data_IF_561353611164
#
_entry.id   IF_561353611164
#
_cell.length_a   1.000
_cell.length_b   1.000
_cell.length_c   1.000
_cell.angle_alpha   90.00
_cell.angle_beta   90.00
_cell.angle_gamma   90.00
#
_symmetry.space_group_name_H-M   'P 1'
#
loop_
_entity.id
_entity.type
_entity.pdbx_description
1 polymer ?
#
# COMPACT_ATOMS: atom_id res chain seq x y z
N UNK A 1 -41.43 -54.04 -33.46
CA UNK A 1 -40.31 -54.79 -32.70
C UNK A 1 -40.14 -52.82 -32.04
N UNK A 2 -39.54 -53.27 -30.91
CA UNK A 2 -38.75 -52.58 -30.15
C UNK A 2 -38.52 -50.86 -30.76
N UNK A 3 -38.68 -50.02 -29.45
CA UNK A 3 -37.99 -49.94 -27.99
C UNK A 3 -38.82 -48.52 -27.56
N UNK A 4 -39.28 -48.89 -26.60
CA UNK A 4 -39.61 -47.70 -25.49
C UNK A 4 -38.11 -47.06 -24.98
N UNK A 5 -38.46 -45.70 -24.28
CA UNK A 5 -37.14 -44.90 -23.42
C UNK A 5 -37.10 -43.31 -24.36
N UNK A 6 -37.77 -42.52 -24.03
CA UNK A 6 -38.01 -41.34 -22.92
C UNK A 6 -38.43 -40.55 -22.54
N UNK A 7 -39.42 -40.54 -21.82
CA UNK A 7 -40.03 -39.54 -21.29
C UNK A 7 -38.99 -39.31 -19.82
N UNK A 8 -37.60 -37.99 -19.84
CA UNK A 8 -37.87 -37.68 -18.47
C UNK A 8 -37.06 -36.08 -19.10
N UNK A 9 -37.53 -34.73 -18.02
CA UNK A 9 -36.93 -33.85 -17.68
C UNK A 9 -36.95 -32.66 -18.67
N UNK A 10 -38.10 -31.97 -19.33
CA UNK A 10 -38.05 -30.59 -19.61
C UNK A 10 -38.98 -29.65 -18.90
N UNK A 11 -39.23 -30.02 -17.27
CA UNK A 11 -39.84 -29.24 -16.61
C UNK A 11 -38.42 -29.01 -15.49
N UNK A 12 -37.48 -27.71 -15.45
CA UNK A 12 -36.44 -27.58 -14.49
C UNK A 12 -35.28 -26.24 -15.06
N UNK A 13 -36.25 -25.58 -16.15
CA UNK A 13 -35.40 -23.96 -16.42
C UNK A 13 -36.50 -22.97 -16.45
N UNK A 14 -36.74 -22.39 -15.20
CA UNK A 14 -36.82 -22.25 -14.32
C UNK A 14 -35.96 -22.65 -13.42
N UNK A 15 -34.62 -21.62 -13.97
CA UNK A 15 -33.62 -20.51 -13.02
C UNK A 15 -34.17 -19.75 -12.71
N UNK A 16 -34.72 -19.95 -11.41
CA UNK A 16 -35.12 -18.38 -10.70
C UNK A 16 -33.80 -18.31 -10.65
N UNK A 17 -33.55 -16.86 -11.41
CA UNK A 17 -32.53 -15.91 -10.91
C UNK A 17 -33.02 -15.37 -9.94
N UNK A 18 -32.76 -16.24 -8.52
CA UNK A 18 -32.43 -15.73 -7.28
C UNK A 18 -31.93 -14.30 -7.73
N UNK A 19 -32.56 -13.18 -8.06
CA UNK A 19 -31.97 -11.77 -7.30
C UNK A 19 -31.89 -11.96 -5.75
N UNK A 20 -29.98 -11.89 -6.03
CA UNK A 20 -28.98 -12.01 -4.67
C UNK A 20 -29.76 -10.62 -4.18
N UNK A 21 -31.14 -10.60 -3.24
CA UNK A 21 -31.48 -9.79 -2.61
C UNK A 21 -30.62 -9.81 -1.47
N UNK A 22 -30.01 -8.64 -1.12
CA UNK A 22 -28.57 -8.06 -0.25
C UNK A 22 -29.80 -8.48 1.20
N UNK A 23 -29.26 -9.13 2.20
CA UNK A 23 -30.13 -9.16 3.05
C UNK A 23 -30.67 -7.62 3.77
N UNK A 24 -31.86 -7.70 3.98
CA UNK A 24 -32.47 -6.06 4.18
C UNK A 24 -31.96 -5.38 5.48
N UNK A 25 -31.20 -6.33 6.25
CA UNK A 25 -31.32 -6.16 7.51
C UNK A 25 -29.70 -6.29 7.63
N UNK A 26 -28.91 -5.57 7.33
CA UNK A 26 -27.26 -5.76 7.61
C UNK A 26 -27.23 -4.23 8.75
N UNK A 27 -27.08 -4.94 10.03
CA UNK A 27 -26.87 -3.96 11.50
C UNK A 27 -26.40 -2.62 11.07
N UNK A 28 -27.15 -1.66 11.74
CA UNK A 28 -26.21 -0.41 11.57
C UNK A 28 -24.32 -0.28 11.33
N UNK A 29 -23.47 0.02 10.69
CA UNK A 29 -22.41 0.40 10.84
C UNK A 29 -22.10 1.19 11.85
N UNK A 30 -21.36 0.96 12.88
CA UNK A 30 -21.12 2.06 14.24
C UNK A 30 -19.87 2.59 14.41
N UNK A 31 -19.42 3.14 14.84
CA UNK A 31 -18.00 4.46 15.24
C UNK A 31 -17.84 4.58 16.60
N UNK A 32 -17.13 4.26 17.48
CA UNK A 32 -16.62 4.92 18.46
C UNK A 32 -15.16 6.03 17.95
N UNK A 33 -15.05 7.21 18.38
CA UNK A 33 -13.61 7.85 18.61
C UNK A 33 -13.76 8.47 19.31
N UNK A 34 -12.52 8.34 20.63
CA UNK A 34 -12.20 9.11 21.36
C UNK A 34 -10.89 9.84 20.79
N UNK A 35 -11.01 11.28 21.40
CA UNK A 35 -10.50 12.07 20.96
C UNK A 35 -10.13 13.15 22.56
N UNK A 36 -9.03 13.03 22.81
CA UNK A 36 -9.04 13.90 23.97
C UNK A 36 -9.69 13.06 25.35
N UNK A 37 -10.64 14.23 25.81
CA UNK A 37 -11.79 13.90 27.27
C UNK A 37 -12.61 13.82 26.32
N UNK A 38 -13.01 13.73 25.17
CA UNK A 38 -14.59 13.49 24.36
C UNK A 38 -14.50 12.15 23.52
N UNK A 39 -15.62 11.47 23.64
CA UNK A 39 -15.83 10.16 22.86
C UNK A 39 -17.18 10.91 22.57
N UNK A 40 -16.69 10.70 20.69
CA UNK A 40 -17.31 10.26 19.62
C UNK A 40 -18.48 8.91 19.55
N UNK A 41 -19.68 8.37 19.96
CA UNK A 41 -20.29 7.43 19.37
C UNK A 41 -21.61 7.69 18.39
N UNK A 42 -21.62 6.87 17.39
CA UNK A 42 -22.68 7.14 15.84
C UNK A 42 -22.62 5.85 14.97
N UNK A 43 -23.22 6.07 14.63
CA UNK A 43 -24.22 4.99 12.84
C UNK A 43 -24.14 5.77 12.16
N UNK A 44 -23.64 5.11 10.87
CA UNK A 44 -23.21 5.81 9.72
C UNK A 44 -23.81 5.16 9.08
N UNK A 45 -24.45 6.01 7.76
CA UNK A 45 -24.74 5.11 6.41
C UNK A 45 -24.03 4.98 5.56
N UNK A 46 -22.80 4.97 5.70
CA UNK A 46 -21.77 5.86 5.05
C UNK A 46 -21.26 4.95 3.37
N UNK A 47 -20.96 5.75 2.55
CA UNK A 47 -20.78 5.00 1.44
C UNK A 47 -18.95 4.22 1.72
N UNK A 48 -19.32 2.71 2.63
CA UNK A 48 -18.00 2.66 2.93
C UNK A 48 -17.59 1.35 2.00
N UNK A 49 -16.55 1.31 0.99
CA UNK A 49 -16.29 0.30 0.04
C UNK A 49 -15.07 -0.43 -0.29
N UNK A 50 -15.46 -1.95 0.26
CA UNK A 50 -13.99 -2.67 -0.04
C UNK A 50 -13.87 -2.55 -1.49
N UNK A 51 -12.97 -2.37 -1.81
CA UNK A 51 -12.10 -3.41 -3.21
C UNK A 51 -11.26 -4.69 -3.18
N UNK A 52 -12.67 -5.52 -3.41
CA UNK A 52 -12.02 -7.13 -2.92
C UNK A 52 -10.90 -7.72 -3.79
N UNK A 53 -10.70 -6.65 -4.90
CA UNK A 53 -9.77 -7.84 -6.02
C UNK A 53 -8.60 -7.03 -6.14
N UNK A 54 -8.23 -5.78 -5.05
CA UNK A 54 -6.75 -5.29 -5.15
C UNK A 54 -6.56 -5.13 -3.50
N UNK A 55 -6.63 -6.02 -3.06
CA UNK A 55 -6.50 -6.11 -1.56
C UNK A 55 -6.84 -5.04 -0.42
N UNK A 56 -7.11 -4.03 -0.95
CA UNK A 56 -7.42 -2.61 -0.05
C UNK A 56 -8.85 -2.53 0.19
N UNK A 57 -8.90 -1.86 1.47
CA UNK A 57 -10.08 -1.61 2.43
C UNK A 57 -10.41 -0.21 2.36
N UNK A 58 -11.35 0.43 1.66
CA UNK A 58 -11.63 2.18 1.65
C UNK A 58 -12.58 2.83 2.63
N UNK A 59 -12.54 2.82 4.21
CA UNK A 59 -13.29 3.36 5.50
C UNK A 59 -13.54 4.53 5.29
N UNK A 60 -14.56 5.62 5.08
CA UNK A 60 -14.54 7.01 5.20
C UNK A 60 -15.86 7.04 6.21
N UNK A 61 -15.34 7.90 7.28
CA UNK A 61 -16.38 7.55 8.67
C UNK A 61 -16.54 9.86 8.03
N UNK A 62 -17.64 9.84 8.90
CA UNK A 62 -18.23 11.30 8.25
C UNK A 62 -19.08 11.38 9.81
N UNK A 63 -18.68 12.02 10.47
CA UNK A 63 -19.16 12.79 11.79
C UNK A 63 -19.63 14.36 11.43
N UNK A 64 -21.15 14.11 11.83
CA UNK A 64 -21.37 15.40 11.21
C UNK A 64 -22.72 15.86 12.15
N UNK A 65 -22.74 16.09 13.61
CA UNK A 65 -24.18 16.48 14.13
C UNK A 65 -23.74 17.97 14.61
N UNK A 66 -25.24 18.61 14.35
CA UNK A 66 -25.68 19.98 14.21
C UNK A 66 -25.15 20.87 15.84
N UNK A 67 -24.45 22.02 15.95
CA UNK A 67 -24.12 22.68 16.70
C UNK A 67 -22.84 21.48 17.73
N UNK A 68 -22.40 20.23 16.82
CA UNK A 68 -21.24 19.66 17.51
C UNK A 68 -20.02 19.89 16.35
N UNK A 69 -18.79 19.40 17.00
CA UNK A 69 -17.49 19.23 16.21
C UNK A 69 -18.27 18.44 14.59
N UNK A 70 -17.33 19.00 13.58
CA UNK A 70 -17.37 18.02 12.02
C UNK A 70 -16.26 17.62 12.08
N UNK A 71 -15.84 16.17 11.52
CA UNK A 71 -14.78 15.42 11.64
C UNK A 71 -15.01 14.46 10.50
N UNK A 72 -14.35 13.97 9.58
CA UNK A 72 -14.39 12.83 8.86
C UNK A 72 -12.85 12.45 8.95
N UNK A 73 -12.88 10.74 8.93
CA UNK A 73 -11.51 10.20 9.19
C UNK A 73 -11.70 9.26 7.73
N UNK A 74 -10.40 8.60 7.80
CA UNK A 74 -10.43 7.94 6.60
C UNK A 74 -9.37 6.93 6.53
N UNK A 75 -9.85 5.62 6.67
CA UNK A 75 -8.66 4.56 6.79
C UNK A 75 -8.30 3.92 5.25
N UNK A 76 -7.70 3.64 4.72
CA UNK A 76 -6.79 3.27 3.61
C UNK A 76 -5.85 1.96 4.52
N UNK A 77 -6.89 0.81 4.03
CA UNK A 77 -6.19 -0.40 4.73
C UNK A 77 -5.81 -1.69 3.81
N UNK A 78 -5.42 -2.47 4.37
CA UNK A 78 -5.65 -3.95 3.22
C UNK A 78 -6.26 -4.77 3.78
N UNK A 79 -6.48 -5.54 3.15
CA UNK A 79 -7.38 -6.64 4.15
C UNK A 79 -7.42 -7.85 5.25
N UNK A 80 -5.17 -7.56 5.04
CA UNK A 80 -4.80 -7.93 6.40
C UNK A 80 -4.31 -7.06 7.16
N UNK A 81 -5.66 -6.11 7.26
CA UNK A 81 -5.09 -5.03 8.31
C UNK A 81 -3.97 -3.71 8.22
N UNK A 82 -3.23 -4.31 7.09
CA UNK A 82 -2.00 -3.46 7.46
C UNK A 82 -2.39 -1.85 6.85
N UNK A 83 -1.76 -1.17 7.74
CA UNK A 83 -1.79 0.69 6.82
C UNK A 83 -1.43 0.77 5.73
N UNK A 84 -1.95 1.21 4.84
CA UNK A 84 -1.59 2.35 3.64
C UNK A 84 -1.70 3.51 4.16
N UNK A 85 -2.60 3.85 4.38
CA UNK A 85 -3.04 5.39 4.96
C UNK A 85 -4.17 5.78 5.92
N UNK A 86 -4.27 6.79 7.02
CA UNK A 86 -5.13 7.00 7.53
C UNK A 86 -5.09 8.37 7.62
N UNK A 87 -6.44 9.04 7.27
CA UNK A 87 -6.42 10.73 7.58
C UNK A 87 -7.46 11.22 8.58
N UNK A 88 -7.31 12.11 9.11
CA UNK A 88 -8.34 12.89 9.99
C UNK A 88 -8.34 14.13 9.24
N UNK A 89 -9.93 14.74 9.17
CA UNK A 89 -10.38 16.18 8.81
C UNK A 89 -10.99 16.66 9.52
N UNK A 90 -10.39 17.85 10.32
CA UNK A 90 -11.84 18.08 11.46
C UNK A 90 -11.37 19.92 11.85
N UNK A 91 -11.93 20.19 12.61
CA UNK A 91 -11.56 21.32 13.03
C UNK A 91 -10.46 21.66 13.33
N UNK A 92 -9.13 20.96 14.06
CA UNK A 92 -8.08 21.06 14.55
C UNK A 92 -6.87 21.56 13.32
N UNK A 93 -7.64 20.52 11.78
CA UNK A 93 -6.74 20.97 10.85
C UNK A 93 -7.09 19.39 9.94
N UNK A 94 -5.67 18.66 9.39
CA UNK A 94 -5.54 17.85 8.65
C UNK A 94 -4.34 17.36 8.88
N UNK A 95 -4.68 16.20 9.50
CA UNK A 95 -3.59 15.12 10.49
C UNK A 95 -3.34 13.66 9.90
N UNK A 96 -2.48 13.40 9.10
CA UNK A 96 -2.03 11.78 8.59
C UNK A 96 -1.51 10.72 8.93
N UNK A 97 -1.60 9.81 9.17
CA UNK A 97 -0.41 8.93 9.57
C UNK A 97 0.97 8.85 8.67
N UNK A 98 1.98 8.46 9.81
CA UNK A 98 3.18 8.85 9.43
C UNK A 98 3.64 7.83 7.60
N UNK A 99 4.13 8.50 6.37
CA UNK A 99 4.24 7.62 5.12
C UNK A 99 5.59 6.67 6.00
N UNK A 100 6.44 6.63 6.41
CA UNK A 100 7.47 5.55 6.90
C UNK A 100 6.95 5.28 8.16
N UNK A 101 7.24 4.01 8.91
CA UNK A 101 6.36 3.40 9.85
C UNK A 101 5.43 3.83 10.64
N UNK A 102 4.24 3.48 9.57
CA UNK A 102 3.29 3.99 10.60
C UNK A 102 2.74 3.37 11.52
N UNK A 103 3.04 1.69 11.49
CA UNK A 103 2.71 0.92 13.47
C UNK A 103 3.14 1.54 14.19
N UNK A 104 4.74 1.96 14.25
CA UNK A 104 5.14 2.83 15.46
C UNK A 104 4.62 3.81 16.02
N UNK A 105 3.61 4.59 15.40
CA UNK A 105 3.23 6.13 14.99
C UNK A 105 0.99 5.66 15.65
N UNK A 106 0.46 4.55 14.94
CA UNK A 106 -0.99 4.57 14.74
C UNK A 106 -0.79 3.01 14.29
N UNK A 107 -1.87 2.03 15.45
CA UNK A 107 -2.06 0.74 15.47
C UNK A 107 -3.20 0.41 14.96
N UNK A 108 -3.49 -1.12 14.14
CA UNK A 108 -5.21 -1.20 14.11
C UNK A 108 -4.65 -2.78 15.21
N UNK A 109 -5.56 -3.07 15.63
CA UNK A 109 -6.22 -3.94 16.59
C UNK A 109 -7.28 -4.82 16.33
N UNK A 110 -7.33 -5.82 16.81
CA UNK A 110 -8.31 -6.91 16.65
C UNK A 110 -8.63 -6.59 15.86
N UNK A 111 -8.13 -6.57 14.55
CA UNK A 111 -8.51 -6.22 12.90
C UNK A 111 -9.07 -7.76 12.71
N UNK A 112 -10.23 -8.36 12.25
CA UNK A 112 -10.84 -9.07 11.24
C UNK A 112 -11.74 -8.41 10.32
N UNK A 113 -11.51 -9.07 9.02
CA UNK A 113 -12.42 -9.00 7.50
C UNK A 113 -12.65 -9.91 6.90
N UNK A 114 -13.79 -10.20 6.86
CA UNK A 114 -15.04 -11.38 6.16
C UNK A 114 -14.87 -11.64 4.82
N UNK A 115 -13.76 -11.79 3.60
CA UNK A 115 -14.34 -11.46 2.00
C UNK A 115 -15.54 -11.76 1.46
N UNK A 116 -16.11 -12.68 2.08
CA UNK A 116 -17.24 -13.44 1.87
C UNK A 116 -18.74 -12.25 2.14
N UNK A 117 -18.72 -12.06 3.31
CA UNK A 117 -19.97 -11.30 3.66
C UNK A 117 -19.75 -9.69 4.12
N UNK A 118 -18.30 -9.12 3.69
CA UNK A 118 -17.36 -7.80 3.49
C UNK A 118 -17.13 -7.08 5.10
N UNK A 119 -17.69 -7.84 6.54
CA UNK A 119 -17.74 -7.89 7.33
C UNK A 119 -17.10 -7.16 7.93
N UNK A 120 -16.58 -5.95 8.83
CA UNK A 120 -15.14 -5.82 8.99
C UNK A 120 -15.47 -5.25 10.52
N UNK A 121 -14.25 -5.79 11.25
CA UNK A 121 -13.91 -4.62 12.50
C UNK A 121 -12.24 -4.84 12.86
N UNK A 122 -12.35 -3.44 13.33
CA UNK A 122 -11.07 -3.20 13.99
C UNK A 122 -10.90 -2.18 15.20
N UNK A 123 -10.11 -1.97 15.91
CA UNK A 123 -9.65 -1.04 16.87
C UNK A 123 -8.65 -0.42 16.64
N UNK A 124 -8.60 1.05 16.67
CA UNK A 124 -7.32 1.82 16.57
C UNK A 124 -6.82 2.72 17.72
N UNK A 125 -5.51 3.13 17.99
CA UNK A 125 -5.24 4.06 18.46
C UNK A 125 -3.65 4.40 18.00
N UNK A 126 -3.62 5.88 18.44
CA UNK A 126 -1.96 6.42 18.02
C UNK A 126 -2.10 7.63 17.38
N UNK A 127 -1.23 8.05 17.20
CA UNK A 127 -0.62 9.89 16.26
C UNK A 127 -0.96 9.65 14.85
N UNK A 128 -1.62 10.92 14.80
CA UNK A 128 -1.21 11.68 13.47
C UNK A 128 -0.91 12.56 13.30
N UNK A 129 -0.29 12.96 12.01
CA UNK A 129 1.27 14.13 11.86
C UNK A 129 0.04 15.26 10.92
N UNK A 130 0.91 16.50 10.85
CA UNK A 130 -0.13 17.34 10.10
C UNK A 130 1.85 17.88 9.10
N UNK A 131 1.93 18.07 7.96
CA UNK A 131 2.54 18.88 6.97
C UNK A 131 2.64 20.20 7.10
N UNK A 132 2.91 20.61 8.35
CA UNK A 132 2.97 22.18 8.36
C UNK A 132 4.81 22.45 9.02
N UNK A 133 5.85 23.73 8.44
CA UNK A 133 6.75 23.71 9.03
C UNK A 133 7.06 24.09 10.27
N UNK A 134 6.06 23.68 11.27
CA UNK A 134 5.99 24.22 12.98
C UNK A 134 6.12 23.27 13.69
N UNK A 135 6.22 23.02 14.92
CA UNK A 135 6.02 21.93 15.81
C UNK A 135 4.84 21.76 16.71
N UNK A 136 3.97 21.00 15.87
CA UNK A 136 2.62 20.92 16.24
C UNK A 136 2.42 19.56 16.78
N UNK A 137 1.95 19.42 18.32
CA UNK A 137 1.86 17.78 18.58
C UNK A 137 1.53 17.27 17.73
N UNK A 138 1.59 15.85 18.03
CA UNK A 138 1.47 14.82 17.48
C UNK A 138 -0.51 14.55 17.68
N UNK A 139 -1.23 14.27 16.96
CA UNK A 139 -3.23 14.61 16.97
C UNK A 139 -3.20 13.10 17.58
N UNK A 140 -3.28 12.69 18.91
CA UNK A 140 -3.72 11.69 18.96
C UNK A 140 -5.31 11.21 18.94
N UNK A 141 -5.53 9.96 18.72
CA UNK A 141 -6.90 9.38 18.34
C UNK A 141 -6.95 7.98 18.95
N UNK A 142 -7.90 7.35 19.30
CA UNK A 142 -8.25 6.18 19.63
C UNK A 142 -9.57 5.77 19.33
N UNK A 143 -9.95 4.73 19.01
CA UNK A 143 -11.72 4.04 18.90
C UNK A 143 -11.38 2.58 18.40
N UNK A 144 -12.95 2.58 17.90
CA UNK A 144 -13.34 1.35 17.02
C UNK A 144 -14.47 1.73 15.79
N UNK A 145 -14.22 0.92 15.16
CA UNK A 145 -14.95 0.40 13.61
C UNK A 145 -15.80 -0.86 13.50
N UNK A 146 -16.91 -1.05 13.64
CA UNK A 146 -17.63 -2.21 13.14
C UNK A 146 -18.98 -1.63 11.98
N UNK A 147 -18.57 -2.66 11.09
CA UNK A 147 -19.10 -2.80 9.29
C UNK A 147 -19.30 -3.67 9.42
N UNK A 148 -20.71 -3.78 9.43
CA UNK A 148 -21.18 -5.54 9.23
C UNK A 148 -21.31 -5.84 7.82
N UNK A 149 -21.28 -4.98 6.92
CA UNK A 149 -20.68 -5.30 5.59
C UNK A 149 -20.29 -4.16 4.53
N UNK A 150 -19.25 -4.15 3.74
CA UNK A 150 -18.27 -2.90 3.22
C UNK A 150 -19.32 -3.42 1.55
N UNK A 151 -19.64 -2.00 1.17
CA UNK A 151 -19.65 -2.25 -0.38
C UNK A 151 -18.53 -2.92 -1.40
N UNK A 152 -19.22 -3.52 -1.84
CA UNK A 152 -17.54 -4.17 -3.59
C UNK A 152 -17.72 -2.74 -4.62
N UNK A 153 -16.55 -2.53 -4.51
CA UNK A 153 -15.99 -1.72 -5.95
C UNK A 153 -14.98 -2.29 -6.63
N UNK A 154 -15.61 -2.43 -7.90
CA UNK A 154 -15.13 -2.77 -9.14
C UNK A 154 -13.19 -2.19 -9.20
N UNK A 155 -12.57 -2.79 -9.05
CA UNK A 155 -11.02 -2.52 -9.03
C UNK A 155 -10.75 -2.11 -10.31
N UNK A 156 -10.54 -0.63 -10.51
CA UNK A 156 -9.80 0.03 -11.35
C UNK A 156 -8.76 -0.13 -11.03
N UNK A 157 -7.43 -1.24 -11.99
CA UNK A 157 -5.69 -1.33 -11.67
C UNK A 157 -5.41 0.09 -12.35
N UNK A 158 -4.62 0.79 -11.43
CA UNK A 158 -3.69 2.03 -12.02
C UNK A 158 -2.34 1.01 -11.57
N UNK A 159 -1.60 0.13 -13.09
CA UNK A 159 -0.51 -0.47 -12.33
C UNK A 159 0.77 0.45 -12.08
N UNK A 160 0.90 0.03 -10.91
CA UNK A 160 2.27 0.70 -10.12
C UNK A 160 2.94 -0.22 -10.34
N UNK A 161 4.65 -0.10 -10.36
CA UNK A 161 5.66 -0.93 -9.49
C UNK A 161 6.15 -1.45 -8.25
N UNK A 162 5.80 -2.62 -8.79
CA UNK A 162 6.13 -3.77 -7.18
C UNK A 162 7.76 -4.11 -6.75
N UNK A 163 7.27 -4.16 -5.19
CA UNK A 163 8.69 -4.61 -5.19
C UNK A 163 7.96 -5.87 -3.76
N UNK A 164 8.70 -6.88 -3.60
CA UNK A 164 8.40 -7.69 -2.64
C UNK A 164 9.48 -8.39 -2.08
N UNK A 165 9.56 -8.29 -0.54
CA UNK A 165 10.50 -9.22 0.41
C UNK A 165 10.22 -10.06 1.15
N UNK A 166 10.29 -11.23 0.39
CA UNK A 166 10.38 -12.84 1.12
C UNK A 166 9.87 -13.21 2.27
N UNK A 167 10.55 -12.55 3.07
CA UNK A 167 10.61 -12.21 4.30
C UNK A 167 9.19 -11.40 5.55
N UNK A 168 8.98 -10.85 5.24
CA UNK A 168 7.83 -9.42 5.53
C UNK A 168 6.71 -9.53 4.82
N UNK A 169 5.66 -10.13 6.07
CA UNK A 169 4.13 -9.61 5.44
C UNK A 169 3.77 -9.05 4.79
N UNK A 170 3.68 -8.77 3.11
CA UNK A 170 3.50 -8.07 2.10
C UNK A 170 3.04 -6.47 2.35
N UNK A 171 4.19 -5.52 2.59
CA UNK A 171 4.17 -4.21 3.45
C UNK A 171 3.87 -3.40 1.84
N UNK A 172 2.91 -2.36 1.67
CA UNK A 172 2.56 -1.88 0.31
C UNK A 172 3.95 -1.16 0.09
N UNK A 173 4.24 -0.93 -1.45
CA UNK A 173 5.52 -0.71 -1.99
C UNK A 173 5.22 0.52 -3.30
N UNK A 174 4.97 1.62 -2.72
CA UNK A 174 5.06 2.67 -3.40
C UNK A 174 5.93 2.92 -4.21
N UNK A 175 6.20 2.96 -5.72
CA UNK A 175 7.47 2.88 -6.59
C UNK A 175 7.14 4.35 -7.55
N UNK A 176 7.80 5.64 -7.83
CA UNK A 176 8.16 6.59 -8.71
C UNK A 176 8.69 5.64 -9.88
N UNK A 177 7.85 5.75 -10.99
CA UNK A 177 8.67 5.06 -12.38
C UNK A 177 9.67 5.50 -12.63
N UNK A 178 10.17 4.34 -13.37
CA UNK A 178 11.66 4.76 -14.31
C UNK A 178 11.95 6.40 -14.61
N UNK A 179 13.17 7.19 -13.92
CA UNK A 179 13.26 8.38 -14.25
C UNK A 179 14.45 7.90 -15.15
N UNK A 180 15.12 9.30 -16.21
CA UNK A 180 16.34 9.25 -16.97
C UNK A 180 16.45 10.39 -16.08
N UNK A 181 17.75 10.29 -15.71
CA UNK A 181 18.78 11.10 -14.98
C UNK A 181 19.69 11.55 -15.74
N UNK A 182 19.62 12.52 -16.48
CA UNK A 182 21.12 13.03 -17.40
C UNK A 182 22.08 13.96 -16.22
N UNK A 183 23.42 13.12 -16.42
CA UNK A 183 24.18 14.19 -16.23
C UNK A 183 25.01 15.09 -16.70
N UNK A 184 24.57 16.64 -16.82
CA UNK A 184 24.90 17.52 -17.26
C UNK A 184 26.11 17.78 -17.72
N UNK A 185 27.25 16.93 -17.35
CA UNK A 185 28.89 17.12 -17.66
C UNK A 185 29.41 16.31 -17.94
N UNK A 186 28.48 14.95 -17.97
CA UNK A 186 29.21 13.77 -18.60
C UNK A 186 28.41 13.23 -19.96
N UNK A 187 27.21 13.79 -20.21
CA UNK A 187 26.07 13.08 -21.53
C UNK A 187 26.04 11.52 -21.12
N UNK A 188 26.21 11.16 -19.38
CA UNK A 188 25.65 9.63 -18.87
C UNK A 188 24.54 10.00 -18.72
N UNK A 189 23.65 9.31 -19.25
CA UNK A 189 22.14 8.92 -18.28
C UNK A 189 22.43 7.82 -17.86
N UNK A 190 21.29 8.09 -16.88
CA UNK A 190 21.15 6.95 -15.90
C UNK A 190 19.44 6.74 -15.60
N UNK A 191 18.89 5.80 -15.83
CA UNK A 191 17.72 5.03 -15.89
C UNK A 191 17.52 4.83 -13.86
N UNK A 192 16.87 5.35 -12.92
CA UNK A 192 16.14 5.40 -11.95
C UNK A 192 15.02 4.91 -11.43
N UNK A 193 14.83 3.67 -10.62
CA UNK A 193 13.74 2.80 -10.56
C UNK A 193 13.41 3.07 -8.82
N UNK A 194 12.57 3.55 -8.03
CA UNK A 194 12.39 3.90 -6.80
C UNK A 194 11.59 2.91 -6.12
N UNK A 195 12.16 2.18 -5.11
CA UNK A 195 11.11 1.57 -4.25
C UNK A 195 11.08 1.88 -2.85
N UNK A 196 9.86 2.30 -2.23
CA UNK A 196 9.66 2.62 -0.50
C UNK A 196 8.97 1.41 -0.30
N UNK A 197 9.76 0.99 0.89
CA UNK A 197 8.68 0.19 1.89
C UNK A 197 7.86 0.99 3.10
N UNK A 198 7.08 0.54 3.61
CA UNK A 198 6.51 1.28 4.91
C UNK A 198 7.47 1.30 5.86
N UNK A 199 8.29 0.13 5.98
CA UNK A 199 9.93 0.33 7.33
C UNK A 199 10.01 1.19 7.27
N UNK A 200 10.09 2.19 6.21
CA UNK A 200 11.47 3.28 6.13
C UNK A 200 12.56 3.25 5.05
N UNK A 201 12.74 1.59 4.48
CA UNK A 201 13.72 1.29 3.53
C UNK A 201 13.12 1.94 1.80
N UNK A 202 14.30 2.86 1.13
CA UNK A 202 14.14 3.40 0.01
C UNK A 202 15.10 2.63 -0.87
N UNK A 203 15.08 1.72 -1.84
CA UNK A 203 15.68 1.20 -2.58
C UNK A 203 15.65 1.80 -4.28
N UNK A 204 16.95 1.90 -4.52
CA UNK A 204 16.99 2.60 -5.70
C UNK A 204 18.07 1.91 -6.99
N UNK A 205 17.36 1.65 -7.72
CA UNK A 205 17.72 0.80 -8.54
C UNK A 205 18.45 1.55 -9.82
N UNK A 206 19.44 2.00 -10.12
CA UNK A 206 19.97 2.75 -11.12
C UNK A 206 20.94 1.15 -12.23
N UNK A 207 20.29 1.84 -13.56
CA UNK A 207 20.69 1.18 -14.81
C UNK A 207 20.99 2.10 -15.94
N UNK A 208 22.32 1.37 -16.73
CA UNK A 208 22.87 1.93 -17.73
C UNK A 208 21.80 2.41 -18.78
N UNK A 209 21.12 1.68 -19.40
CA UNK A 209 19.83 1.45 -19.86
C UNK A 209 18.48 1.53 -19.24
N UNK A 210 17.64 1.55 -19.93
CA UNK A 210 16.17 1.19 -19.61
C UNK A 210 15.91 -0.30 -19.38
N UNK A 211 15.47 -0.91 -17.98
CA UNK A 211 15.61 -2.50 -17.68
C UNK A 211 14.51 -3.60 -18.51
N UNK A 212 13.12 -2.50 -19.30
CA UNK A 212 12.58 -3.16 -20.03
C UNK A 212 13.62 -3.22 -21.29
N UNK A 213 14.74 -2.78 -21.61
CA UNK A 213 15.93 -3.37 -22.96
C UNK A 213 17.13 -3.80 -22.41
N UNK A 214 17.18 -4.41 -21.37
CA UNK A 214 18.39 -5.23 -20.57
C UNK A 214 18.12 -6.92 -21.06
N UNK A 215 18.75 -7.34 -21.49
CA UNK A 215 18.32 -8.84 -21.80
C UNK A 215 17.80 -9.48 -20.47
N UNK A 216 17.95 -10.74 -20.25
CA UNK A 216 17.36 -11.96 -19.04
C UNK A 216 18.69 -11.94 -18.69
N UNK A 217 18.78 -11.98 -17.08
CA UNK A 217 20.28 -12.66 -16.71
C UNK A 217 20.56 -11.56 -15.69
N UNK A 218 21.62 -12.05 -14.78
CA UNK A 218 22.37 -11.22 -13.23
C UNK A 218 22.92 -10.73 -13.87
N UNK A 219 23.01 -9.33 -13.09
CA UNK A 219 23.65 -8.14 -12.63
C UNK A 219 24.49 -7.59 -11.41
N UNK A 220 25.72 -7.82 -11.73
CA UNK A 220 26.18 -7.68 -10.14
C UNK A 220 26.58 -6.46 -9.68
N UNK A 221 26.17 -5.48 -8.47
CA UNK A 221 26.69 -4.97 -8.18
C UNK A 221 27.29 -3.85 -7.01
N UNK A 222 28.08 -2.93 -7.36
CA UNK A 222 28.55 -2.31 -5.71
C UNK A 222 28.69 -1.05 -5.59
N UNK A 223 28.19 0.06 -4.50
CA UNK A 223 28.14 1.09 -4.73
C UNK A 223 28.93 2.06 -5.40
N UNK A 224 30.27 1.68 -5.87
CA UNK A 224 31.26 2.57 -6.53
C UNK A 224 31.15 2.56 -7.78
N UNK A 225 29.94 1.44 -8.44
CA UNK A 225 29.39 2.06 -9.52
C UNK A 225 28.19 2.67 -10.31
N UNK A 226 28.25 4.26 -10.06
CA UNK A 226 27.09 5.31 -9.84
C UNK A 226 25.75 5.13 -11.27
N UNK A 227 26.44 4.33 -11.84
CA UNK A 227 25.67 3.80 -13.25
C UNK A 227 24.89 2.69 -13.02
N UNK A 228 25.34 1.72 -12.90
CA UNK A 228 24.95 0.42 -12.51
C UNK A 228 24.70 -0.03 -11.29
N UNK A 229 23.70 0.10 -10.16
CA UNK A 229 23.93 0.05 -8.79
C UNK A 229 22.35 -0.36 -7.92
N UNK A 230 22.25 -0.78 -6.51
CA UNK A 230 21.07 -0.73 -5.96
C UNK A 230 21.49 -0.21 -4.71
N UNK A 231 21.18 1.49 -4.92
CA UNK A 231 21.26 2.25 -3.60
C UNK A 231 19.66 1.48 -2.33
N UNK A 232 20.51 1.55 -1.27
CA UNK A 232 19.91 1.27 -0.15
C UNK A 232 19.81 2.74 1.13
N UNK A 233 18.62 3.39 1.16
CA UNK A 233 18.25 3.95 2.18
C UNK A 233 17.63 4.11 3.23
N UNK A 234 17.28 4.35 4.67
CA UNK A 234 16.51 4.03 5.77
C UNK A 234 16.37 5.04 6.38
N UNK A 235 15.03 5.50 6.79
CA UNK A 235 14.67 7.01 6.96
C UNK A 235 14.91 6.49 8.71
N UNK A 236 15.50 8.05 9.01
CA UNK A 236 15.88 8.49 10.15
C UNK A 236 15.42 9.94 10.39
N UNK A 237 14.41 10.35 9.30
CA UNK A 237 14.09 11.52 9.65
C UNK A 237 12.67 11.47 10.73
N UNK A 238 12.24 12.60 11.45
CA UNK A 238 10.86 12.65 12.01
C UNK A 238 9.84 12.01 11.32
N UNK A 239 8.42 11.77 11.57
CA UNK A 239 7.50 10.95 11.32
C UNK A 239 7.26 12.04 9.84
N UNK A 240 6.97 12.06 8.91
CA UNK A 240 6.34 12.51 8.08
C UNK A 240 5.54 12.08 6.92
N UNK A 241 4.27 12.84 6.59
CA UNK A 241 3.30 12.37 5.75
C UNK A 241 3.49 12.60 4.30
N UNK A 242 4.64 12.78 3.79
CA UNK A 242 5.35 12.10 2.57
C UNK A 242 6.32 11.86 2.28
N UNK A 243 7.01 11.29 1.19
CA UNK A 243 8.42 10.72 1.10
C UNK A 243 8.88 12.03 0.83
N UNK A 244 9.29 12.77 2.33
CA UNK A 244 10.40 13.56 2.09
C UNK A 244 11.80 12.87 1.05
N UNK A 245 12.26 13.78 0.59
CA UNK A 245 13.56 13.96 -0.89
C UNK A 245 14.90 14.56 0.36
N UNK A 246 14.72 15.11 1.32
CA UNK A 246 15.64 15.56 1.89
C UNK A 246 16.30 14.60 2.18
N UNK A 247 17.76 14.57 1.71
CA UNK A 247 19.10 13.74 2.32
C UNK A 247 18.93 13.57 3.49
N UNK A 248 18.75 14.59 4.39
CA UNK A 248 19.60 14.66 5.61
C UNK A 248 18.83 13.75 6.47
N UNK A 249 17.41 13.19 6.34
CA UNK A 249 16.31 12.24 6.93
C UNK A 249 16.76 10.86 6.36
N UNK A 250 17.90 10.68 5.41
CA UNK A 250 18.16 9.06 5.28
C UNK A 250 18.96 8.88 5.76
N UNK A 251 19.88 7.87 5.77
CA UNK A 251 20.92 6.92 6.24
C UNK A 251 21.10 6.03 5.13
N UNK A 252 22.03 6.64 4.22
CA UNK A 252 22.60 5.92 2.60
C UNK A 252 23.90 4.57 3.48
N UNK A 253 23.80 3.24 2.67
CA UNK A 253 24.16 2.40 3.22
C UNK A 253 25.21 2.17 1.66
N UNK A 254 25.82 1.85 2.19
CA UNK A 254 27.24 0.92 1.51
C UNK A 254 26.79 -0.44 0.68
N UNK A 255 26.63 -0.69 -0.10
CA UNK A 255 25.40 -1.71 -1.02
C UNK A 255 26.67 -2.59 -2.06
N UNK A 256 25.99 -4.13 -1.73
CA UNK A 256 27.05 -4.98 -3.09
C UNK A 256 26.07 -6.16 -3.07
N UNK A 257 26.06 -6.34 -4.33
CA UNK A 257 25.15 -7.74 -4.55
C UNK A 257 24.71 -7.95 -6.35
N UNK A 258 23.57 -8.45 -6.72
CA UNK A 258 23.10 -8.75 -7.62
C UNK A 258 21.74 -8.69 -8.19
N UNK A 259 21.05 -8.07 -8.95
CA UNK A 259 19.97 -8.38 -9.98
C UNK A 259 19.60 -8.86 -11.03
N UNK A 260 18.37 -9.98 -10.86
CA UNK A 260 18.68 -11.05 -12.04
C UNK A 260 16.90 -10.42 -12.74
N UNK A 261 17.23 -10.15 -14.26
CA UNK A 261 16.34 -9.88 -14.95
C UNK A 261 15.66 -11.52 -14.93
N UNK A 262 14.40 -11.77 -14.69
CA UNK A 262 13.90 -12.96 -14.86
C UNK A 262 12.49 -13.13 -16.27
N UNK A 263 12.39 -11.98 -15.85
CA UNK A 263 11.14 -12.03 -17.32
C UNK A 263 10.60 -10.44 -17.91
N UNK A 264 10.20 -10.48 -19.30
CA UNK A 264 9.65 -9.08 -19.50
C UNK A 264 8.16 -9.33 -20.06
N UNK A 265 7.21 -8.88 -20.05
CA UNK A 265 5.92 -9.28 -20.05
C UNK A 265 4.65 -8.15 -20.19
N UNK A 266 3.62 -8.47 -21.07
CA UNK A 266 2.65 -7.09 -21.09
C UNK A 266 1.37 -7.06 -20.02
N UNK A 267 1.18 -6.41 -19.76
CA UNK A 267 0.19 -6.24 -18.21
C UNK A 267 -0.67 -5.27 -18.19
N UNK A 268 -2.06 -5.46 -18.68
CA UNK A 268 -2.99 -4.55 -19.41
C UNK A 268 -2.20 -3.44 -19.95
N UNK A 269 -1.89 -3.44 -20.68
CA UNK A 269 -1.53 -2.83 -22.08
C UNK A 269 0.16 -2.57 -21.80
N UNK A 270 0.51 -2.30 -20.21
CA UNK A 270 1.81 -1.70 -19.89
C UNK A 270 3.07 -3.01 -20.75
N UNK A 271 4.48 -2.63 -20.79
CA UNK A 271 5.48 -3.18 -20.38
C UNK A 271 6.16 -3.25 -18.92
N UNK A 272 6.11 -4.59 -18.75
CA UNK A 272 6.34 -4.84 -17.11
C UNK A 272 8.04 -5.82 -17.11
N UNK A 273 8.99 -5.26 -16.64
CA UNK A 273 9.97 -6.07 -16.43
C UNK A 273 9.74 -6.44 -14.86
N UNK A 274 10.13 -7.76 -14.83
CA UNK A 274 10.15 -8.46 -13.74
C UNK A 274 11.24 -9.17 -13.42
N UNK A 275 12.21 -9.51 -11.91
CA UNK A 275 12.89 -10.14 -11.25
C UNK A 275 13.18 -10.30 -10.51
N UNK A 276 14.66 -10.39 -9.61
CA UNK A 276 14.88 -10.33 -8.34
C UNK A 276 16.32 -9.37 -7.53
N UNK A 277 16.11 -9.19 -6.90
CA UNK A 277 17.57 -8.49 -6.24
C UNK A 277 17.96 -9.16 -5.18
N UNK A 278 19.29 -9.13 -4.59
CA UNK A 278 20.01 -9.80 -3.83
C UNK A 278 20.61 -8.75 -2.98
N UNK A 279 20.78 -8.26 -1.91
CA UNK A 279 21.67 -7.12 -1.75
C UNK A 279 22.33 -7.12 0.15
N UNK A 280 23.24 -7.01 0.08
CA UNK A 280 24.19 -6.72 1.32
C UNK A 280 24.77 -5.17 1.72
N UNK A 281 24.03 -4.78 2.63
CA UNK A 281 24.14 -2.99 2.82
C UNK A 281 24.82 -3.18 4.54
N UNK A 282 26.28 -2.47 4.33
CA UNK A 282 26.97 -2.21 5.31
C UNK A 282 27.20 -0.85 5.82
N UNK A 283 27.43 -0.56 6.87
CA UNK A 283 27.58 1.10 7.54
C UNK A 283 29.05 0.49 8.26
N UNK A 284 30.22 1.45 8.03
CA UNK A 284 31.38 1.81 8.64
C UNK A 284 32.12 0.02 8.43
N UNK A 285 32.11 -0.36 7.35
CA UNK A 285 32.25 -2.12 6.96
C UNK A 285 31.58 -3.16 7.93
N UNK A 286 30.11 -2.76 8.87
CA UNK A 286 29.75 -3.75 9.52
C UNK A 286 28.19 -4.40 8.63
N UNK A 287 28.32 -5.60 8.10
CA UNK A 287 26.91 -5.89 7.70
C UNK A 287 26.17 -5.38 8.31
N UNK A 288 24.74 -4.55 7.90
CA UNK A 288 23.48 -4.29 8.62
C UNK A 288 22.24 -5.49 8.19
N UNK A 289 22.34 -4.91 6.50
CA UNK A 289 20.94 -5.68 6.25
C UNK A 289 21.66 -6.65 5.19
N UNK A 290 20.63 -8.47 5.34
CA UNK A 290 21.34 -9.10 3.60
C UNK A 290 19.53 -9.09 3.33
N UNK A 291 19.77 -8.72 2.25
CA UNK A 291 18.37 -9.12 2.10
C UNK A 291 18.38 -9.81 0.76
N UNK A 292 17.82 -10.89 0.91
CA UNK A 292 17.79 -11.88 -0.31
C UNK A 292 16.44 -12.26 -1.39
N UNK A 293 16.72 -12.43 -2.55
CA UNK A 293 15.34 -12.58 -3.42
C UNK A 293 14.23 -11.37 -3.28
N UNK A 294 14.36 -10.50 -2.83
CA UNK A 294 13.72 -8.71 -3.53
C UNK A 294 13.04 -9.26 -4.49
N UNK A 295 11.77 -9.63 -4.77
CA UNK A 295 11.28 -9.98 -6.23
C UNK A 295 10.64 -7.89 -6.30
N UNK A 296 10.86 -7.83 -7.88
CA UNK A 296 10.36 -6.62 -8.48
C UNK A 296 9.72 -6.85 -9.77
N UNK A 297 8.44 -5.59 -9.81
CA UNK A 297 7.68 -5.70 -10.68
C UNK A 297 8.19 -4.44 -11.25
N UNK A 298 8.46 -3.69 -12.38
CA UNK A 298 8.56 -2.43 -12.77
C UNK A 298 8.06 -2.17 -14.50
N UNK A 299 6.89 -1.32 -14.32
CA UNK A 299 6.90 -0.17 -15.19
C UNK A 299 7.18 0.71 -15.53
N UNK A 300 7.64 0.55 -17.23
CA UNK A 300 7.99 2.11 -17.40
C UNK A 300 6.43 3.12 -18.25
N UNK A 301 6.65 3.92 -17.46
CA UNK A 301 5.40 5.01 -17.44
C UNK A 301 6.22 6.21 -18.35
N UNK A 302 6.20 6.23 -19.75
CA UNK A 302 6.79 7.18 -20.61
C UNK A 302 6.55 8.51 -20.06
#
# INVERSE_FOLDING_TARGET
>A
MKKIFSLFLLVLLFVNCEDKTVPEDLGDSSVQVIKGNQTYDFHFDSFNSCNKNCDNLYIHINYRKKGAERFSLYFYLKDSGAIDKIWYLGDEGVFTSSYFDPYNHFQITNFSFNNKTGALYFEFEGNLFINTFADREPFFLKGKVDIPALNDIECRNYFTNLLTLQDENTRLLFNRGGSVIENLNTSQKKFCYEFFTDNGFRFTLNSEKNINKLPLGEYSFTTTNIINNVMLREFAGKPDISPTLYDKDWVEYETSGSYTITGQLKKDGYDVTVGDINIKAFRNKELKYNFEKIHFEAVNIE
#
